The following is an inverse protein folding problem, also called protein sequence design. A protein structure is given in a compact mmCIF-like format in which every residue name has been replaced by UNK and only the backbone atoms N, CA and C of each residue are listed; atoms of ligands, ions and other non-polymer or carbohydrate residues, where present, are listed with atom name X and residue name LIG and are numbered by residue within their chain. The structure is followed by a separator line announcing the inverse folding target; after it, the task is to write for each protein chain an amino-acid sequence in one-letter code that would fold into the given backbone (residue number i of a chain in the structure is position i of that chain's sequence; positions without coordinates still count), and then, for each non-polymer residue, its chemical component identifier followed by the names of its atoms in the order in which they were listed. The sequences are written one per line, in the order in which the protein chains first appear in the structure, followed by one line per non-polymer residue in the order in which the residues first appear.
data_IF_779010938177
#
_entry.id   IF_779010938177
#
_cell.length_a   1.000
_cell.length_b   1.000
_cell.length_c   1.000
_cell.angle_alpha   90.00
_cell.angle_beta   90.00
_cell.angle_gamma   90.00
#
_symmetry.space_group_name_H-M   'P 1'
#
loop_
_entity.id
_entity.type
_entity.pdbx_description
1 polymer ?
#
# COMPACT_ATOMS: atom_id res chain seq x y z
N UNK A 1 -34.26 -4.89 29.70
CA UNK A 1 -32.52 -4.10 30.17
C UNK A 1 -32.01 -5.13 29.31
N UNK A 2 -31.04 -4.18 28.53
CA UNK A 2 -30.20 -5.17 27.45
C UNK A 2 -28.85 -5.71 28.04
N UNK A 3 -28.62 -7.05 28.48
CA UNK A 3 -27.26 -7.55 28.78
C UNK A 3 -26.19 -6.67 27.83
N UNK A 4 -25.67 -5.50 28.60
CA UNK A 4 -24.07 -5.26 27.91
C UNK A 4 -23.28 -6.83 27.66
N UNK A 5 -23.09 -7.00 26.62
CA UNK A 5 -22.36 -8.15 26.11
C UNK A 5 -21.00 -7.78 26.75
N UNK A 6 -20.48 -8.90 27.81
CA UNK A 6 -19.00 -8.83 28.24
C UNK A 6 -18.25 -9.82 27.08
N UNK A 7 -17.79 -9.06 26.40
CA UNK A 7 -16.62 -9.87 25.63
C UNK A 7 -15.47 -10.39 26.34
N UNK A 8 -15.57 -11.75 25.71
CA UNK A 8 -14.68 -12.70 26.74
C UNK A 8 -13.35 -12.21 26.23
N UNK A 9 -12.46 -12.03 27.30
CA UNK A 9 -10.92 -11.70 27.64
C UNK A 9 -9.94 -12.42 26.21
N UNK A 10 -10.04 -13.95 26.44
CA UNK A 10 -9.67 -14.62 24.97
C UNK A 10 -10.15 -14.44 23.89
N UNK A 11 -11.53 -14.28 23.63
CA UNK A 11 -12.06 -13.52 22.80
C UNK A 11 -11.42 -12.49 21.85
N UNK A 12 -11.24 -11.65 23.00
CA UNK A 12 -10.94 -10.45 22.61
C UNK A 12 -9.18 -10.16 22.17
N UNK A 13 -8.47 -11.45 22.89
CA UNK A 13 -7.09 -12.13 22.55
C UNK A 13 -6.95 -12.77 21.23
N UNK A 14 -7.81 -13.46 20.53
CA UNK A 14 -7.90 -13.96 19.89
C UNK A 14 -8.49 -12.84 18.58
N UNK A 15 -9.24 -12.05 18.82
CA UNK A 15 -9.24 -10.84 17.47
C UNK A 15 -7.96 -10.14 17.10
N UNK A 16 -7.35 -9.68 18.70
CA UNK A 16 -6.38 -9.00 18.64
C UNK A 16 -5.58 -9.84 17.54
N UNK A 17 -5.04 -10.98 17.54
CA UNK A 17 -3.81 -11.90 17.06
C UNK A 17 -4.45 -12.21 15.83
N UNK A 18 -5.53 -12.00 15.73
CA UNK A 18 -5.87 -11.90 13.88
C UNK A 18 -5.76 -10.56 13.20
N UNK A 19 -5.65 -9.82 13.86
CA UNK A 19 -5.53 -8.30 13.51
C UNK A 19 -4.32 -8.44 13.01
N UNK A 20 -3.17 -8.80 13.85
CA UNK A 20 -1.90 -9.15 13.77
C UNK A 20 -1.17 -9.13 12.57
N UNK A 21 -2.28 -10.04 11.72
CA UNK A 21 -2.04 -10.76 10.23
C UNK A 21 -2.06 -9.70 9.11
N UNK A 22 -2.95 -8.08 9.58
CA UNK A 22 -3.92 -7.92 8.37
C UNK A 22 -3.33 -6.32 7.93
N UNK A 23 -1.70 -6.45 8.09
CA UNK A 23 -1.16 -5.05 8.47
C UNK A 23 0.28 -5.12 7.06
N UNK A 24 0.40 -6.51 6.88
CA UNK A 24 1.90 -6.44 5.81
C UNK A 24 0.90 -7.16 4.51
N UNK A 25 -0.14 -7.82 4.31
CA UNK A 25 -0.73 -8.55 3.95
C UNK A 25 -1.60 -7.39 2.60
N UNK A 26 -1.53 -5.76 2.91
CA UNK A 26 -1.88 -4.90 2.52
C UNK A 26 -0.70 -4.15 1.58
N UNK A 27 -0.11 -4.13 1.88
CA UNK A 27 1.53 -3.61 1.26
C UNK A 27 1.81 -4.41 -0.12
N UNK A 28 2.21 -5.92 0.77
CA UNK A 28 2.42 -7.03 -0.30
C UNK A 28 1.61 -7.67 -1.88
N UNK A 29 -0.10 -6.97 -1.15
CA UNK A 29 -0.78 -6.99 -2.52
C UNK A 29 -1.09 -5.37 -3.46
N UNK A 30 -0.90 -4.48 -2.99
CA UNK A 30 -0.47 -2.99 -3.42
C UNK A 30 0.33 -3.14 -4.13
N UNK A 31 1.64 -3.98 -3.77
CA UNK A 31 3.11 -4.23 -4.66
C UNK A 31 3.10 -5.27 -5.69
N UNK A 32 1.89 -6.06 -5.70
CA UNK A 32 1.58 -7.40 -6.61
C UNK A 32 0.39 -6.68 -7.45
N UNK A 33 -0.11 -5.54 -7.20
CA UNK A 33 -1.25 -5.13 -7.57
C UNK A 33 -0.56 -4.27 -8.78
N UNK A 34 0.54 -3.07 -8.38
CA UNK A 34 1.00 -2.45 -8.62
C UNK A 34 2.17 -3.42 -9.99
N UNK A 35 3.14 -4.17 -9.79
CA UNK A 35 3.26 -5.20 -10.63
C UNK A 35 2.31 -6.07 -11.96
N UNK A 36 1.29 -5.63 -11.82
CA UNK A 36 0.77 -6.63 -12.80
C UNK A 36 -0.13 -5.88 -13.59
N UNK A 37 0.42 -4.17 -12.87
CA UNK A 37 0.14 -3.45 -14.08
C UNK A 37 1.19 -3.31 -15.70
N UNK A 38 0.94 -2.69 -16.39
CA UNK A 38 1.65 -2.58 -17.76
C UNK A 38 2.32 -1.78 -17.75
N UNK A 39 2.62 -0.42 -16.66
CA UNK A 39 3.64 0.22 -16.14
C UNK A 39 4.15 0.44 -15.26
N UNK A 40 4.04 -1.07 -14.45
CA UNK A 40 4.39 -1.48 -13.31
C UNK A 40 4.03 -0.71 -11.89
N UNK A 41 3.45 0.51 -12.07
CA UNK A 41 2.84 1.18 -10.47
C UNK A 41 1.40 1.92 -11.42
N UNK A 42 0.32 2.15 -10.32
CA UNK A 42 -0.94 2.66 -10.75
C UNK A 42 -1.18 4.29 -10.43
N UNK A 43 -0.47 4.37 -9.46
CA UNK A 43 -0.59 6.28 -8.80
C UNK A 43 1.05 6.38 -8.79
N UNK A 44 1.32 7.53 -9.47
CA UNK A 44 2.93 7.89 -9.15
C UNK A 44 2.96 9.83 -8.97
N UNK A 45 3.57 9.81 -8.03
CA UNK A 45 3.32 11.19 -7.30
C UNK A 45 4.55 11.46 -7.44
N UNK A 46 4.83 13.12 -7.81
CA UNK A 46 6.21 13.47 -7.90
C UNK A 46 5.99 14.51 -7.34
N UNK A 47 6.73 15.02 -6.50
CA UNK A 47 6.36 15.95 -5.35
C UNK A 47 8.01 17.10 -6.15
N UNK A 48 8.00 18.32 -6.27
CA UNK A 48 8.82 19.12 -7.08
C UNK A 48 9.78 19.27 -5.56
N UNK A 49 11.15 18.07 -6.19
CA UNK A 49 12.47 17.88 -5.53
C UNK A 49 12.83 16.84 -5.31
N UNK A 50 11.56 16.34 -4.47
CA UNK A 50 11.92 14.78 -3.98
C UNK A 50 11.61 13.77 -5.12
N UNK A 51 12.05 12.39 -4.43
CA UNK A 51 11.88 11.22 -5.29
C UNK A 51 10.42 10.28 -5.74
N UNK A 52 10.38 10.56 -6.83
CA UNK A 52 8.70 9.97 -7.37
C UNK A 52 8.66 8.75 -6.70
N UNK A 53 7.42 8.30 -5.88
CA UNK A 53 7.23 7.64 -5.25
C UNK A 53 5.23 6.98 -5.67
N UNK A 54 5.27 6.00 -5.85
CA UNK A 54 3.82 4.93 -5.99
C UNK A 54 2.85 5.45 -4.86
N UNK A 55 1.68 6.08 -5.15
CA UNK A 55 0.78 6.31 -3.75
C UNK A 55 0.41 5.07 -3.32
N UNK A 56 0.21 4.18 -3.80
CA UNK A 56 -0.78 2.67 -4.39
C UNK A 56 0.32 1.81 -3.14
N UNK A 57 1.54 1.61 -3.62
CA UNK A 57 2.13 0.41 -3.21
C UNK A 57 2.96 1.00 -1.93
N UNK A 58 3.48 2.82 -2.07
CA UNK A 58 4.34 3.29 -1.34
C UNK A 58 5.69 2.85 -1.85
N UNK A 59 5.57 2.61 -3.32
CA UNK A 59 7.18 2.17 -3.31
C UNK A 59 7.90 3.35 -3.90
N UNK A 60 9.16 3.48 -3.59
CA UNK A 60 9.97 4.79 -4.21
C UNK A 60 10.18 4.35 -6.16
N UNK A 61 10.03 5.09 -6.57
CA UNK A 61 9.98 4.67 -7.94
C UNK A 61 11.38 5.37 -8.81
N UNK A 62 12.29 4.25 -9.15
CA UNK A 62 13.79 4.20 -10.09
C UNK A 62 13.41 5.32 -11.62
N UNK A 63 13.85 6.00 -12.13
CA UNK A 63 13.32 6.48 -13.65
C UNK A 63 12.83 5.98 -14.57
N UNK A 64 13.79 4.16 -14.34
CA UNK A 64 13.03 3.12 -15.28
C UNK A 64 11.68 3.12 -14.79
N UNK A 65 11.17 2.62 -13.67
CA UNK A 65 9.83 2.33 -13.49
C UNK A 65 8.74 3.29 -13.70
N UNK A 66 9.18 4.64 -13.58
CA UNK A 66 8.60 5.89 -14.54
C UNK A 66 8.57 5.77 -15.61
N UNK A 67 9.72 5.80 -16.95
CA UNK A 67 9.27 5.42 -17.82
C UNK A 67 8.34 4.17 -18.22
N UNK A 68 8.28 2.87 -17.54
CA UNK A 68 7.90 1.85 -17.95
C UNK A 68 6.13 2.70 -17.63
N UNK A 69 5.44 3.64 -16.52
CA UNK A 69 4.37 4.09 -16.26
C UNK A 69 4.21 5.03 -16.97
N UNK A 70 4.83 5.55 -18.68
CA UNK A 70 4.31 6.30 -19.26
C UNK A 70 4.95 7.50 -19.06
N UNK A 71 5.55 7.92 -17.54
CA UNK A 71 5.99 9.13 -17.34
C UNK A 71 7.21 9.23 -17.79
N UNK A 72 7.06 10.91 -18.81
CA UNK A 72 8.32 11.42 -19.20
C UNK A 72 8.91 12.31 -18.52
N UNK A 73 10.32 12.24 -17.72
CA UNK A 73 11.04 13.34 -17.58
C UNK A 73 10.29 14.73 -17.85
N UNK A 74 10.00 15.37 -17.28
CA UNK A 74 9.56 17.10 -17.99
C UNK A 74 10.89 17.80 -17.78
N UNK A 75 11.41 17.93 -19.17
CA UNK A 75 12.27 18.52 -19.63
C UNK A 75 12.56 19.59 -19.16
N UNK A 76 13.78 20.54 -18.41
CA UNK A 76 14.33 21.30 -17.68
C UNK A 76 13.58 22.36 -18.96
#
# INVERSE_FOLDING_TARGET
MVAMNEVDPADLARLRSRTTWSGDGDADRRRAECGATRGGHLAVVVASGEVPRCEHCGEVLSPDALRRAGYRPAKP
#
